data_IF_641672394200
#
_entry.id   IF_641672394200
#
_cell.length_a   1.000
_cell.length_b   1.000
_cell.length_c   1.000
_cell.angle_alpha   90.00
_cell.angle_beta   90.00
_cell.angle_gamma   90.00
#
_symmetry.space_group_name_H-M   'P 1'
#
loop_
_entity.id
_entity.type
_entity.pdbx_description
1 polymer ?
#
# COMPACT_ATOMS: atom_id res chain seq x y z
N UNK A 1 5.85 9.21 -25.02
CA UNK A 1 5.13 9.97 -25.89
C UNK A 1 4.80 8.88 -26.84
N UNK A 2 5.45 8.53 -27.69
CA UNK A 2 5.09 7.42 -28.98
C UNK A 2 4.35 6.18 -28.41
N UNK A 3 4.72 5.36 -27.45
CA UNK A 3 4.20 4.75 -27.69
C UNK A 3 3.02 4.39 -26.47
N UNK A 4 2.19 5.77 -25.60
CA UNK A 4 1.45 6.08 -25.31
C UNK A 4 0.25 6.67 -26.30
N UNK A 5 0.63 7.44 -27.32
CA UNK A 5 -0.01 7.35 -28.53
C UNK A 5 -0.62 6.08 -29.35
N UNK A 6 0.40 5.42 -29.43
CA UNK A 6 -0.12 4.08 -29.98
C UNK A 6 -1.38 3.37 -28.87
N UNK A 7 -0.96 3.21 -28.10
CA UNK A 7 -1.71 2.77 -27.16
C UNK A 7 -3.14 3.08 -27.33
N UNK A 8 -3.40 4.54 -27.09
CA UNK A 8 -4.56 5.29 -27.43
C UNK A 8 -5.50 5.02 -28.37
N UNK A 9 -4.25 4.94 -29.37
CA UNK A 9 -5.37 4.66 -30.66
C UNK A 9 -5.58 2.90 -30.61
N UNK A 10 -4.75 1.96 -29.86
CA UNK A 10 -5.08 0.42 -30.30
C UNK A 10 -6.31 -0.07 -29.45
N UNK A 11 -6.30 1.35 -28.25
CA UNK A 11 -7.69 0.82 -27.62
C UNK A 11 -8.14 2.08 -27.36
N UNK A 12 -9.02 3.00 -27.76
CA UNK A 12 -9.19 4.25 -27.28
C UNK A 12 -10.41 4.04 -25.86
N UNK A 13 -11.29 2.92 -26.16
CA UNK A 13 -11.70 3.34 -24.69
C UNK A 13 -11.62 3.03 -23.24
N UNK A 14 -9.90 2.68 -23.31
CA UNK A 14 -9.39 1.97 -21.86
C UNK A 14 -8.95 3.21 -21.66
N UNK A 15 -8.75 4.35 -22.68
CA UNK A 15 -8.88 5.82 -21.81
C UNK A 15 -9.87 6.67 -21.34
N UNK A 16 -10.82 6.04 -21.24
CA UNK A 16 -11.62 7.01 -20.83
C UNK A 16 -11.86 7.23 -19.34
N UNK A 17 -11.30 6.19 -18.94
CA UNK A 17 -10.66 6.13 -16.91
C UNK A 17 -9.54 6.06 -17.05
N UNK A 18 -9.08 7.15 -16.09
CA UNK A 18 -7.50 7.03 -15.96
C UNK A 18 -6.99 7.47 -14.51
N UNK A 19 -6.54 6.18 -13.70
CA UNK A 19 -5.98 6.37 -12.21
C UNK A 19 -4.27 6.98 -12.65
N UNK A 20 -4.92 7.75 -11.68
CA UNK A 20 -3.55 8.69 -11.11
C UNK A 20 -2.65 8.22 -9.92
N UNK A 21 -1.67 7.58 -9.47
CA UNK A 21 -1.57 7.76 -8.40
C UNK A 21 0.49 7.94 -8.45
N UNK A 22 0.70 8.42 -7.04
CA UNK A 22 2.05 8.80 -6.58
C UNK A 22 2.56 7.75 -5.80
N UNK A 23 4.02 7.76 -6.92
CA UNK A 23 4.83 6.41 -5.88
C UNK A 23 6.18 7.35 -5.79
N UNK A 24 6.35 7.43 -3.92
CA UNK A 24 7.36 7.57 -3.53
C UNK A 24 9.00 7.34 -4.34
N UNK A 25 10.13 7.33 -4.92
CA UNK A 25 11.22 6.94 -5.06
C UNK A 25 12.39 7.32 -3.73
N UNK A 26 12.84 6.52 -3.04
CA UNK A 26 14.09 7.03 -2.18
C UNK A 26 15.18 6.82 -3.16
N UNK A 27 16.21 7.87 -2.94
CA UNK A 27 17.89 8.11 -3.15
C UNK A 27 18.16 7.49 -2.10
N UNK A 28 19.35 6.75 -2.39
CA UNK A 28 20.31 6.42 -1.82
C UNK A 28 22.16 7.24 -2.28
N UNK A 29 21.41 7.89 -2.97
CA UNK A 29 23.32 8.32 -3.36
C UNK A 29 23.21 9.43 -2.91
N UNK A 30 24.56 10.09 -3.02
CA UNK A 30 25.13 11.48 -2.03
C UNK A 30 25.57 12.40 -3.22
N UNK A 31 25.13 12.05 -4.44
CA UNK A 31 25.58 13.18 -5.43
C UNK A 31 24.65 14.16 -5.84
N UNK A 32 23.19 13.94 -5.41
CA UNK A 32 22.29 15.00 -5.28
C UNK A 32 21.43 15.29 -4.31
N UNK A 33 21.52 16.91 -3.90
CA UNK A 33 20.31 17.01 -2.43
C UNK A 33 19.02 16.95 -3.13
N UNK A 34 18.21 16.49 -3.01
CA UNK A 34 16.67 15.71 -3.15
C UNK A 34 15.79 16.56 -1.59
N UNK A 35 14.94 17.05 -1.85
CA UNK A 35 13.82 17.19 -0.89
C UNK A 35 13.50 15.47 0.09
N UNK A 36 13.64 15.79 1.20
CA UNK A 36 12.70 14.51 1.88
C UNK A 36 11.13 14.40 2.05
N UNK A 37 10.93 12.84 1.61
CA UNK A 37 9.91 12.58 1.53
C UNK A 37 9.68 11.42 3.07
N UNK A 38 8.53 10.98 3.33
CA UNK A 38 8.13 10.12 3.86
C UNK A 38 7.87 8.84 3.46
N UNK A 39 8.69 7.87 3.36
CA UNK A 39 8.83 6.80 2.76
C UNK A 39 8.28 5.67 3.65
N UNK A 40 6.76 5.32 3.58
CA UNK A 40 5.88 4.86 4.70
C UNK A 40 6.22 3.38 4.59
N UNK A 41 6.83 2.78 3.99
CA UNK A 41 7.50 1.28 3.99
C UNK A 41 8.57 0.99 4.72
N UNK A 42 9.51 2.33 5.16
CA UNK A 42 10.63 2.54 5.68
C UNK A 42 10.33 2.58 6.53
N UNK A 43 9.36 3.07 7.36
CA UNK A 43 8.66 4.44 8.21
C UNK A 43 9.99 5.29 8.59
N UNK A 44 10.94 6.25 7.71
CA UNK A 44 11.87 7.24 7.62
C UNK A 44 11.63 7.90 6.63
N UNK A 45 12.17 9.53 6.99
CA UNK A 45 11.87 10.56 6.23
C UNK A 45 13.34 10.30 5.32
N UNK A 46 13.35 10.41 3.60
CA UNK A 46 14.19 10.21 3.09
C UNK A 46 15.00 10.91 1.76
N UNK A 47 15.50 11.55 1.07
CA UNK A 47 15.40 11.76 0.07
C UNK A 47 15.22 11.19 -0.62
N UNK A 48 14.38 11.25 -1.49
CA UNK A 48 13.22 11.22 -2.82
C UNK A 48 13.11 12.10 -3.70
N UNK A 49 12.39 11.10 -4.93
CA UNK A 49 11.47 11.92 -5.91
C UNK A 49 10.09 11.10 -5.52
N UNK A 50 8.99 11.71 -6.60
CA UNK A 50 7.64 11.32 -6.39
C UNK A 50 7.44 11.43 -8.03
N UNK A 51 6.89 9.77 -8.38
CA UNK A 51 6.71 9.79 -10.00
C UNK A 51 5.34 9.53 -10.02
N UNK A 52 4.35 10.27 -10.71
CA UNK A 52 3.04 10.35 -10.36
C UNK A 52 2.75 9.64 -11.78
N UNK A 53 2.11 8.69 -11.77
CA UNK A 53 2.06 7.38 -12.98
C UNK A 53 0.30 7.77 -13.36
N UNK A 54 0.43 7.41 -14.44
CA UNK A 54 -1.17 7.75 -15.36
C UNK A 54 -1.32 6.29 -15.97
N UNK A 55 -2.20 5.72 -15.22
CA UNK A 55 -2.27 4.21 -15.92
C UNK A 55 -3.83 4.20 -16.64
N UNK A 56 -4.21 3.24 -17.53
CA UNK A 56 -5.42 3.13 -17.85
C UNK A 56 -6.05 2.32 -17.23
N UNK A 57 -7.69 1.86 -17.49
CA UNK A 57 -8.40 1.10 -16.61
C UNK A 57 -8.10 -0.40 -16.99
N UNK A 58 -6.99 -0.60 -17.51
CA UNK A 58 -6.27 -2.03 -17.75
C UNK A 58 -5.15 -1.99 -16.91
N UNK A 59 -4.97 -1.12 -16.57
CA UNK A 59 -3.55 -1.44 -15.70
C UNK A 59 -1.95 -0.96 -16.58
N UNK A 60 -2.39 -0.70 -17.82
CA UNK A 60 -1.62 -0.33 -18.62
C UNK A 60 -0.94 0.91 -18.42
N UNK A 61 0.82 1.10 -18.34
CA UNK A 61 0.75 2.59 -17.84
C UNK A 61 1.19 3.44 -19.13
N UNK A 62 -0.15 4.64 -19.13
CA UNK A 62 0.50 5.39 -19.95
C UNK A 62 1.15 6.46 -20.36
N UNK A 63 1.71 7.18 -19.17
CA UNK A 63 2.91 7.94 -18.98
C UNK A 63 3.36 8.01 -17.38
N UNK A 64 4.35 9.06 -16.96
CA UNK A 64 4.25 8.70 -16.11
C UNK A 64 5.62 10.49 -15.57
N UNK A 65 5.45 10.91 -14.64
CA UNK A 65 5.60 12.33 -14.28
C UNK A 65 6.21 12.10 -13.31
N UNK A 66 7.88 12.72 -12.84
CA UNK A 66 8.92 12.53 -12.30
C UNK A 66 8.89 14.24 -11.68
N UNK A 67 8.06 14.44 -10.60
CA UNK A 67 8.50 15.57 -9.42
C UNK A 67 9.64 15.35 -8.46
N UNK A 68 9.95 16.39 -7.92
CA UNK A 68 10.33 16.80 -6.86
C UNK A 68 10.03 16.17 -5.44
N UNK A 69 9.75 15.28 -4.44
CA UNK A 69 9.36 15.25 -3.54
C UNK A 69 8.27 16.26 -2.81
N UNK A 70 7.16 15.88 -2.35
CA UNK A 70 6.23 16.83 -1.39
C UNK A 70 5.70 18.22 -2.76
N UNK A 71 5.97 17.67 -3.87
CA UNK A 71 5.51 18.73 -4.97
C UNK A 71 3.95 17.69 -4.79
N UNK A 72 2.64 18.65 -4.43
CA UNK A 72 1.40 17.77 -4.46
C UNK A 72 0.82 17.54 -5.35
N UNK A 73 0.08 16.39 -5.86
CA UNK A 73 -1.05 15.75 -6.71
C UNK A 73 -1.21 17.06 -7.16
N UNK A 74 -2.25 18.01 -6.71
CA UNK A 74 -2.99 18.74 -7.98
C UNK A 74 -1.69 19.63 -8.41
N UNK A 75 -1.13 20.12 -7.95
CA UNK A 75 -0.05 21.12 -8.80
C UNK A 75 0.09 20.31 -10.11
N UNK A 76 0.95 18.90 -9.95
CA UNK A 76 1.31 17.78 -10.89
C UNK A 76 0.14 17.93 -12.06
N UNK A 77 -1.40 17.47 -11.35
CA UNK A 77 -2.28 17.48 -12.28
C UNK A 77 -2.34 18.33 -13.20
N UNK A 78 -2.92 19.49 -12.58
CA UNK A 78 -2.95 21.05 -13.59
C UNK A 78 -1.86 21.46 -14.39
N UNK A 79 -0.02 21.00 -14.07
CA UNK A 79 0.68 21.76 -14.41
C UNK A 79 1.07 20.97 -15.82
N UNK A 80 1.10 19.20 -15.69
CA UNK A 80 1.74 18.56 -16.50
C UNK A 80 1.00 17.49 -16.98
N UNK A 81 0.14 16.85 -15.85
CA UNK A 81 -0.80 15.52 -16.58
C UNK A 81 -1.69 16.06 -17.51
N UNK A 82 -2.89 16.96 -16.77
CA UNK A 82 -3.94 17.40 -17.60
C UNK A 82 -3.72 17.69 -19.07
N UNK A 83 -2.37 18.81 -19.45
CA UNK A 83 -2.35 19.10 -20.42
C UNK A 83 -1.62 17.62 -21.29
N UNK A 84 -0.98 17.16 -20.81
CA UNK A 84 -0.80 15.70 -21.61
C UNK A 84 -2.09 14.53 -22.27
N UNK A 85 -2.35 14.56 -20.68
CA UNK A 85 -3.79 13.61 -21.63
C UNK A 85 -4.59 14.28 -22.51
N UNK A 86 -4.51 15.74 -22.44
CA UNK A 86 -5.59 16.36 -23.37
C UNK A 86 -5.05 16.67 -24.55
N UNK A 87 -3.46 16.29 -24.77
CA UNK A 87 -2.89 16.15 -26.06
C UNK A 87 -2.80 15.11 -26.23
N UNK A 88 -2.94 13.76 -25.55
CA UNK A 88 -2.87 12.33 -25.65
C UNK A 88 -4.62 11.73 -26.63
N UNK A 89 -5.71 12.31 -25.71
CA UNK A 89 -7.08 11.85 -26.05
C UNK A 89 -7.82 13.26 -27.00
N UNK A 90 -7.07 14.49 -27.07
CA UNK A 90 -8.19 15.56 -27.60
C UNK A 90 -9.19 15.78 -26.75
N UNK A 91 -10.11 15.92 -27.14
CA UNK A 91 -11.67 16.89 -26.41
C UNK A 91 -12.68 15.78 -25.60
N UNK A 92 -11.72 14.60 -25.81
CA UNK A 92 -12.86 13.32 -25.37
C UNK A 92 -12.80 14.00 -23.66
N UNK A 93 -13.72 13.56 -23.57
CA UNK A 93 -14.88 13.17 -21.83
C UNK A 93 -13.57 12.14 -21.58
N UNK A 94 -12.66 12.11 -20.23
CA UNK A 94 -12.20 11.02 -19.25
C UNK A 94 -12.31 11.50 -17.68
N UNK A 95 -12.48 10.15 -17.59
CA UNK A 95 -12.62 10.15 -15.67
C UNK A 95 -11.15 10.33 -15.30
N UNK A 96 -10.71 10.92 -13.99
CA UNK A 96 -9.63 10.89 -13.25
C UNK A 96 -10.05 10.71 -12.17
N UNK A 97 -9.04 9.20 -11.69
CA UNK A 97 -9.55 8.52 -10.58
C UNK A 97 -7.79 8.38 -9.69
N UNK A 98 -8.14 9.10 -9.05
CA UNK A 98 -7.08 9.14 -7.41
C UNK A 98 -7.17 9.08 -6.31
N UNK A 99 -6.79 9.28 -5.09
CA UNK A 99 -6.61 9.40 -4.00
C UNK A 99 -7.29 10.63 -3.15
N UNK A 100 -7.20 10.60 -1.97
CA UNK A 100 -7.59 11.80 -1.04
C UNK A 100 -6.52 12.99 -1.26
N UNK A 101 -4.97 12.40 -1.22
CA UNK A 101 -4.16 13.50 -2.06
C UNK A 101 -4.24 14.36 -2.55
N UNK A 102 -5.13 14.21 -3.85
CA UNK A 102 -5.97 15.16 -5.08
C UNK A 102 -7.02 16.17 -4.49
N UNK A 103 -7.73 15.93 -3.17
CA UNK A 103 -9.20 16.60 -2.84
C UNK A 103 -8.67 17.80 -2.72
N UNK A 104 -9.25 18.44 -3.61
CA UNK A 104 -9.77 19.63 -3.82
C UNK A 104 -11.18 20.51 -4.33
N UNK A 105 -12.31 20.47 -3.94
CA UNK A 105 -13.36 21.27 -4.89
C UNK A 105 -13.34 22.17 -5.34
N UNK A 106 -12.55 23.36 -5.43
CA UNK A 106 -12.29 24.47 -6.45
C UNK A 106 -11.44 23.91 -7.78
N UNK A 107 -10.70 22.87 -7.46
CA UNK A 107 -10.04 21.57 -8.52
C UNK A 107 -10.86 21.22 -9.40
N UNK A 108 -11.99 20.39 -8.37
CA UNK A 108 -12.89 19.41 -9.22
C UNK A 108 -13.33 20.40 -10.11
N UNK A 109 -13.79 21.74 -9.49
CA UNK A 109 -14.87 22.32 -10.60
C UNK A 109 -14.17 22.57 -11.66
N UNK A 110 -13.02 23.37 -11.67
CA UNK A 110 -11.91 23.72 -12.57
C UNK A 110 -11.70 22.53 -13.51
N UNK A 111 -11.37 21.82 -13.54
CA UNK A 111 -11.37 20.48 -14.32
C UNK A 111 -12.36 20.05 -15.17
N UNK A 112 -13.54 19.95 -14.48
CA UNK A 112 -14.68 19.76 -14.56
C UNK A 112 -15.19 20.45 -15.96
N UNK A 113 -15.36 22.06 -15.54
CA UNK A 113 -15.32 22.69 -16.46
C UNK A 113 -14.20 22.61 -17.89
N UNK A 114 -13.62 22.05 -17.62
CA UNK A 114 -12.33 21.42 -19.24
C UNK A 114 -12.75 20.09 -19.51
N UNK A 115 -13.47 19.77 -19.33
CA UNK A 115 -14.33 18.10 -19.43
C UNK A 115 -13.52 17.08 -19.13
N UNK A 116 -12.83 16.94 -17.72
CA UNK A 116 -12.39 16.17 -17.02
C UNK A 116 -13.74 15.93 -16.14
N UNK A 117 -13.66 14.36 -16.04
CA UNK A 117 -14.36 14.02 -14.62
C UNK A 117 -13.51 13.60 -13.45
N UNK A 118 -13.94 13.78 -12.15
CA UNK A 118 -13.01 13.29 -11.24
C UNK A 118 -14.10 11.82 -10.14
N UNK A 119 -13.18 11.21 -10.09
CA UNK A 119 -13.73 9.96 -9.04
C UNK A 119 -12.62 10.46 -7.92
N UNK A 120 -12.79 10.29 -6.80
CA UNK A 120 -11.94 10.33 -5.52
C UNK A 120 -12.96 10.18 -4.32
N UNK A 121 -12.01 9.47 -3.33
CA UNK A 121 -12.44 9.64 -2.01
C UNK A 121 -13.01 10.74 -1.47
N UNK A 122 -14.05 10.73 -0.63
CA UNK A 122 -14.10 11.63 -0.32
C UNK A 122 -13.19 11.78 1.15
N UNK A 123 -12.54 13.40 1.45
CA UNK A 123 -11.80 13.62 2.42
C UNK A 123 -12.50 14.32 3.79
N UNK A 124 -12.09 14.64 5.08
CA UNK A 124 -12.83 14.91 5.87
C UNK A 124 -13.66 14.02 6.86
N UNK A 125 -14.55 14.69 7.85
CA UNK A 125 -15.38 14.35 8.84
C UNK A 125 -16.69 14.10 7.85
N UNK A 126 -17.45 12.92 8.09
CA UNK A 126 -18.78 13.27 7.67
C UNK A 126 -19.66 12.28 8.69
N UNK A 127 -20.67 12.72 8.91
CA UNK A 127 -22.20 11.62 9.76
C UNK A 127 -22.05 10.29 8.61
N UNK A 128 -22.30 9.05 9.39
CA UNK A 128 -22.95 8.17 8.76
C UNK A 128 -24.02 8.29 8.21
N UNK A 129 -24.49 7.36 7.31
CA UNK A 129 -25.99 7.10 6.66
C UNK A 129 -26.29 6.15 7.15
N UNK A 130 -27.58 6.39 7.55
CA UNK A 130 -28.55 5.27 8.08
C UNK A 130 -28.65 4.05 7.38
N UNK A 131 -28.41 2.37 8.23
CA UNK A 131 -27.92 1.64 7.18
C UNK A 131 -29.10 1.16 6.40
N UNK A 132 -30.39 1.56 6.78
CA UNK A 132 -31.82 1.26 6.08
C UNK A 132 -31.24 1.96 4.57
N UNK A 133 -30.56 3.14 4.14
CA UNK A 133 -30.44 3.70 3.44
C UNK A 133 -29.31 2.79 1.90
N UNK A 134 -28.88 1.54 2.80
CA UNK A 134 -27.96 0.98 1.65
C UNK A 134 -28.78 -0.30 0.86
N UNK A 135 -27.96 -0.53 -0.07
CA UNK A 135 -29.06 -1.36 -1.29
C UNK A 135 -27.92 -2.56 -1.46
N UNK A 136 -28.02 -3.70 -1.42
CA UNK A 136 -27.07 -4.70 -2.27
C UNK A 136 -27.64 -4.88 -3.83
N UNK A 137 -26.54 -4.00 -4.44
CA UNK A 137 -26.17 -3.73 -5.61
C UNK A 137 -25.56 -4.81 -6.73
N UNK A 138 -25.64 -5.38 -7.64
CA UNK A 138 -25.26 -6.54 -8.40
C UNK A 138 -25.09 -5.91 -9.77
N UNK A 139 -23.73 -6.41 -10.10
CA UNK A 139 -23.42 -6.06 -11.62
C UNK A 139 -22.51 -6.53 -12.11
N UNK A 140 -22.02 -6.64 -13.60
CA UNK A 140 -20.94 -6.99 -14.50
C UNK A 140 -20.16 -5.37 -14.77
N UNK A 141 -18.89 -5.81 -14.41
CA UNK A 141 -18.31 -4.48 -14.89
C UNK A 141 -16.67 -5.21 -15.43
N UNK A 142 -16.34 -4.77 -16.80
CA UNK A 142 -15.01 -5.42 -17.05
C UNK A 142 -15.41 -7.11 -17.21
N UNK A 143 -16.80 -7.59 -17.15
CA UNK A 143 -16.66 -9.11 -17.21
C UNK A 143 -16.48 -9.41 -15.73
N UNK A 144 -16.60 -8.61 -14.84
CA UNK A 144 -16.19 -9.22 -13.63
C UNK A 144 -17.72 -9.15 -12.77
N UNK A 145 -18.63 -10.13 -12.17
CA UNK A 145 -19.38 -9.55 -10.97
C UNK A 145 -18.81 -9.20 -9.99
N UNK A 146 -19.36 -8.23 -9.72
CA UNK A 146 -19.74 -7.40 -8.55
C UNK A 146 -21.02 -7.30 -7.69
N UNK A 147 -20.93 -7.43 -6.46
CA UNK A 147 -21.66 -6.59 -5.25
C UNK A 147 -21.25 -6.00 -4.46
N UNK A 148 -22.29 -5.35 -4.36
CA UNK A 148 -21.68 -3.92 -2.67
C UNK A 148 -22.83 -3.48 -2.41
N UNK A 149 -22.86 -3.12 -0.92
CA UNK A 149 -24.19 -2.31 -0.21
C UNK A 149 -23.73 -0.96 -0.47
N UNK A 150 -25.07 -0.28 -1.37
CA UNK A 150 -24.50 0.96 -1.65
C UNK A 150 -25.77 1.84 -1.29
N UNK A 151 -25.20 2.75 -1.26
CA UNK A 151 -25.93 3.99 -0.98
C UNK A 151 -25.70 5.36 -1.74
N UNK A 152 -26.51 6.29 -2.51
CA UNK A 152 -26.27 7.37 -2.94
C UNK A 152 -27.06 8.70 -2.73
N UNK A 153 -26.07 9.72 -3.02
CA UNK A 153 -27.08 11.12 -2.60
C UNK A 153 -25.92 12.25 -3.60
N UNK A 154 -26.86 13.11 -4.03
CA UNK A 154 -26.00 14.53 -4.21
C UNK A 154 -25.32 14.94 -3.14
N UNK A 155 -24.26 15.90 -3.10
CA UNK A 155 -23.46 16.75 -2.24
C UNK A 155 -22.86 17.58 -2.81
N UNK A 156 -23.38 19.12 -1.71
CA UNK A 156 -22.39 20.17 -2.28
C UNK A 156 -21.49 20.36 -1.94
N UNK A 157 -20.16 20.13 -2.65
CA UNK A 157 -18.71 20.16 -2.21
C UNK A 157 -17.69 21.45 -1.99
N UNK A 158 -19.21 22.38 -2.76
CA UNK A 158 -18.52 23.96 -2.60
C UNK A 158 -19.99 24.90 -3.24
N UNK A 159 -19.45 25.84 -2.72
CA UNK A 159 -21.20 26.94 -3.69
C UNK A 159 -21.06 26.78 -4.93
N UNK A 160 -22.25 26.05 -4.64
CA UNK A 160 -22.90 25.77 -6.41
C UNK A 160 -22.64 24.71 -6.71
N UNK A 161 -21.23 23.80 -6.52
CA UNK A 161 -20.32 23.11 -6.88
C UNK A 161 -21.40 21.32 -6.12
N UNK A 162 -22.05 20.95 -6.99
CA UNK A 162 -22.28 19.60 -6.48
C UNK A 162 -22.09 18.53 -7.21
N UNK A 163 -22.33 17.68 -6.95
CA UNK A 163 -21.17 16.19 -7.04
C UNK A 163 -22.58 14.87 -6.70
N UNK A 164 -21.91 13.87 -6.74
CA UNK A 164 -22.48 12.44 -6.45
C UNK A 164 -21.57 11.84 -5.47
N UNK A 165 -22.08 11.69 -4.44
CA UNK A 165 -21.59 11.02 -3.32
C UNK A 165 -22.31 9.45 -3.14
N UNK A 166 -21.38 8.57 -3.72
CA UNK A 166 -21.59 7.22 -3.06
C UNK A 166 -20.78 6.44 -1.65
N UNK A 167 -21.53 5.77 -1.01
CA UNK A 167 -21.10 5.12 0.17
C UNK A 167 -21.70 3.41 -0.07
N UNK A 168 -19.78 2.82 0.21
CA UNK A 168 -20.44 1.57 0.52
C UNK A 168 -20.12 0.82 1.38
N UNK A 169 -20.80 0.00 2.56
CA UNK A 169 -21.02 -0.33 3.99
C UNK A 169 -20.68 -1.49 3.95
N UNK A 170 -19.37 -1.52 4.12
CA UNK A 170 -18.18 -2.77 4.53
C UNK A 170 -19.34 -3.64 5.90
N UNK A 171 -19.02 -4.66 5.68
CA UNK A 171 -19.30 -5.66 6.45
C UNK A 171 -19.17 -5.46 8.28
N UNK A 172 -17.79 -4.71 8.48
CA UNK A 172 -17.25 -3.87 10.22
C UNK A 172 -17.94 -2.88 10.17
N UNK A 173 -19.28 -2.40 9.38
CA UNK A 173 -19.99 -1.10 9.55
C UNK A 173 -19.56 -0.05 9.16
N UNK A 174 -18.19 0.10 8.56
CA UNK A 174 -17.89 1.24 8.13
C UNK A 174 -18.15 1.56 6.67
N UNK A 175 -18.00 2.85 6.55
CA UNK A 175 -19.05 3.64 4.97
C UNK A 175 -17.77 4.07 4.80
N UNK A 176 -17.44 3.34 3.32
CA UNK A 176 -16.30 4.06 2.37
C UNK A 176 -17.18 5.04 1.52
N UNK A 177 -16.99 6.46 1.59
CA UNK A 177 -17.40 7.79 0.80
C UNK A 177 -16.65 7.92 -0.33
N UNK A 178 -16.99 7.64 -1.35
CA UNK A 178 -16.58 8.11 -2.48
C UNK A 178 -17.31 9.41 -3.25
N UNK A 179 -16.65 10.22 -4.01
CA UNK A 179 -17.14 11.25 -4.80
C UNK A 179 -16.57 11.59 -6.28
N UNK A 180 -17.94 11.90 -6.83
CA UNK A 180 -17.55 11.93 -8.51
C UNK A 180 -18.80 13.17 -9.38
N UNK A 181 -17.96 13.08 -10.45
CA UNK A 181 -19.12 14.23 -11.40
C UNK A 181 -19.88 13.45 -12.47
N UNK A 182 -19.50 11.98 -12.30
CA UNK A 182 -20.31 11.48 -13.16
C UNK A 182 -20.97 11.02 -12.93
N UNK A 183 -22.30 11.68 -13.19
CA UNK A 183 -24.22 10.86 -12.77
C UNK A 183 -24.52 10.21 -14.17
N UNK A 184 -24.38 9.92 -15.40
CA UNK A 184 -24.52 8.93 -16.34
C UNK A 184 -23.91 7.69 -16.17
N UNK A 185 -23.00 7.31 -14.89
CA UNK A 185 -22.63 5.62 -14.43
C UNK A 185 -23.47 5.23 -14.00
N UNK A 186 -24.01 4.00 -14.09
CA UNK A 186 -24.43 3.09 -12.83
C UNK A 186 -23.28 3.20 -11.39
N UNK A 187 -24.20 3.25 -10.56
CA UNK A 187 -23.57 3.01 -9.13
C UNK A 187 -22.50 1.98 -8.85
N UNK A 188 -22.51 1.10 -9.08
CA UNK A 188 -21.76 -0.26 -9.18
C UNK A 188 -20.61 -0.02 -9.92
N UNK A 189 -20.87 0.50 -11.14
CA UNK A 189 -19.34 1.13 -12.44
C UNK A 189 -18.43 1.95 -11.48
N UNK A 190 -19.21 2.95 -10.93
CA UNK A 190 -18.49 4.05 -10.24
C UNK A 190 -17.73 3.39 -9.14
N UNK A 191 -18.32 2.40 -8.27
CA UNK A 191 -17.93 1.58 -6.69
C UNK A 191 -16.66 0.85 -7.82
N UNK A 192 -17.05 0.07 -8.22
CA UNK A 192 -15.73 -0.62 -8.78
C UNK A 192 -14.67 -0.22 -9.60
N UNK A 193 -14.88 1.22 -10.27
CA UNK A 193 -13.90 2.13 -10.77
C UNK A 193 -12.36 2.59 -9.80
N UNK A 194 -13.69 2.99 -8.33
CA UNK A 194 -12.58 3.83 -7.45
C UNK A 194 -12.46 2.41 -6.40
N UNK A 195 -12.89 1.64 -6.34
CA UNK A 195 -12.31 0.09 -5.57
C UNK A 195 -11.21 -0.70 -6.37
N UNK A 196 -11.00 -0.35 -7.70
CA UNK A 196 -10.50 -1.10 -8.73
C UNK A 196 -8.51 -0.25 -8.55
N UNK A 197 -8.69 0.68 -8.11
CA UNK A 197 -7.47 1.72 -7.96
C UNK A 197 -6.58 1.00 -7.29
N UNK A 198 -6.30 -0.65 -6.15
CA UNK A 198 -5.85 -1.23 -6.20
C UNK A 198 -4.77 -2.06 -6.75
N UNK A 199 -5.54 -1.97 -8.76
CA UNK A 199 -4.58 -2.29 -9.30
C UNK A 199 -3.06 -1.38 -9.65
N UNK A 200 -3.65 -0.23 -9.53
CA UNK A 200 -2.29 0.30 -9.41
C UNK A 200 -1.11 0.39 -8.36
N UNK A 201 -1.49 -0.53 -7.01
CA UNK A 201 -0.83 -0.84 -6.14
C UNK A 201 0.11 -2.17 -6.03
N UNK A 202 -0.44 -2.99 -7.13
CA UNK A 202 -0.48 -4.30 -7.52
C UNK A 202 0.80 -3.93 -8.53
N UNK A 203 0.73 -2.93 -9.61
CA UNK A 203 1.53 -2.24 -10.56
C UNK A 203 2.54 -1.94 -9.96
N UNK A 204 2.83 -1.36 -9.04
CA UNK A 204 3.71 -0.90 -8.28
C UNK A 204 4.72 -2.00 -7.75
N UNK A 205 4.04 -2.64 -7.00
CA UNK A 205 4.60 -3.78 -6.70
C UNK A 205 5.14 -5.14 -7.68
N UNK A 206 4.95 -5.30 -8.53
CA UNK A 206 5.36 -5.83 -9.77
C UNK A 206 6.36 -5.19 -10.24
N UNK A 207 6.16 -3.77 -10.65
CA UNK A 207 7.49 -2.57 -11.02
C UNK A 207 8.33 -3.24 -10.19
N UNK A 208 8.05 -2.66 -8.98
CA UNK A 208 9.64 -3.19 -7.72
C UNK A 208 10.30 -4.26 -7.80
N UNK A 209 9.35 -5.36 -8.17
CA UNK A 209 9.91 -7.21 -7.49
C UNK A 209 10.59 -7.13 -9.32
N UNK A 210 9.66 -6.29 -10.53
CA UNK A 210 11.00 -7.33 -11.66
C UNK A 210 11.81 -5.73 -12.20
N UNK A 211 11.78 -4.66 -11.82
CA UNK A 211 12.42 -4.04 -12.88
C UNK A 211 12.81 -2.74 -11.88
N UNK A 212 13.10 -2.56 -10.01
CA UNK A 212 13.64 -2.64 -9.60
C UNK A 212 13.13 -0.68 -9.50
N UNK A 213 12.15 -0.88 -9.36
CA UNK A 213 11.45 0.79 -9.46
C UNK A 213 12.11 1.65 -8.56
N UNK A 214 12.34 1.03 -7.25
CA UNK A 214 12.45 2.25 -6.31
C UNK A 214 13.91 2.44 -6.23
N UNK A 215 14.60 2.25 -7.24
CA UNK A 215 16.14 1.94 -7.54
C UNK A 215 16.50 3.25 -7.68
N UNK A 216 16.72 4.51 -7.16
CA UNK A 216 17.12 5.73 -8.24
C UNK A 216 19.27 4.93 -8.44
N UNK A 217 19.33 4.46 -9.57
CA UNK A 217 20.75 4.06 -9.55
C UNK A 217 21.25 5.36 -10.52
N UNK A 218 22.54 5.15 -10.26
CA UNK A 218 23.44 5.93 -11.75
C UNK A 218 24.45 4.84 -11.79
N UNK A 219 24.83 5.20 -13.20
CA UNK A 219 25.29 3.91 -13.76
C UNK A 219 26.61 4.08 -13.78
N UNK A 220 27.18 5.04 -12.95
CA UNK A 220 28.57 5.86 -12.32
C UNK A 220 29.00 4.60 -11.21
N UNK A 221 30.18 3.56 -11.53
CA UNK A 221 30.36 2.17 -10.60
C UNK A 221 31.38 3.34 -9.80
N UNK A 222 31.38 3.64 -8.33
CA UNK A 222 32.42 4.23 -7.85
C UNK A 222 32.88 3.13 -7.15
N UNK A 223 34.24 3.24 -6.54
CA UNK A 223 34.68 1.85 -6.10
C UNK A 223 34.14 2.13 -4.49
N UNK A 224 33.79 0.99 -3.78
CA UNK A 224 33.45 0.70 -2.24
C UNK A 224 34.47 1.17 -1.54
N UNK A 225 34.23 1.98 -0.36
CA UNK A 225 35.41 2.45 0.56
C UNK A 225 35.84 1.22 0.92
N UNK A 226 37.10 0.59 1.00
CA UNK A 226 37.77 -0.80 1.42
C UNK A 226 37.22 -0.82 2.79
N UNK A 227 37.27 0.76 3.86
CA UNK A 227 36.68 0.04 5.45
C UNK A 227 35.58 -0.07 5.16
N UNK A 228 34.69 -0.18 4.51
CA UNK A 228 33.47 -0.37 4.78
C UNK A 228 33.06 -1.85 5.08
N UNK A 229 32.83 -1.77 6.54
CA UNK A 229 32.04 -3.20 6.53
C UNK A 229 30.46 -3.33 6.58
N UNK A 230 30.45 -4.48 5.76
CA UNK A 230 29.12 -5.20 5.09
C UNK A 230 28.61 -6.25 6.34
N UNK A 231 26.97 -6.22 6.69
CA UNK A 231 26.85 -7.21 7.43
C UNK A 231 27.11 -8.57 6.64
N UNK A 232 27.46 -9.25 7.84
CA UNK A 232 28.20 -10.73 6.95
C UNK A 232 26.52 -11.55 7.04
N UNK A 233 25.95 -12.21 5.91
CA UNK A 233 24.95 -12.96 5.92
C UNK A 233 24.87 -13.85 6.70
N UNK A 234 25.97 -14.87 6.97
CA UNK A 234 25.76 -15.78 7.40
C UNK A 234 25.71 -15.34 9.19
N UNK A 235 26.14 -14.42 9.66
CA UNK A 235 25.75 -13.79 11.21
C UNK A 235 24.40 -13.89 11.24
N UNK A 236 23.31 -13.10 10.23
CA UNK A 236 21.89 -13.13 9.98
C UNK A 236 20.89 -14.47 10.24
N UNK A 237 22.04 -15.51 9.42
CA UNK A 237 21.44 -16.49 9.83
C UNK A 237 21.61 -17.56 11.24
N UNK A 238 23.09 -17.30 11.68
CA UNK A 238 22.92 -17.43 13.16
C UNK A 238 22.37 -16.65 14.18
N UNK A 239 21.94 -15.50 13.63
CA UNK A 239 21.53 -14.46 14.72
C UNK A 239 19.50 -15.31 14.54
N UNK A 240 19.36 -15.44 13.83
CA UNK A 240 17.95 -16.06 13.99
C UNK A 240 17.63 -17.43 14.44
N UNK A 241 18.94 -18.62 13.79
CA UNK A 241 19.10 -19.67 14.34
C UNK A 241 18.39 -19.61 15.94
N UNK A 242 19.47 -18.33 16.57
CA UNK A 242 19.68 -18.68 18.13
C UNK A 242 18.66 -17.52 18.77
N UNK A 243 17.88 -17.03 17.74
CA UNK A 243 16.82 -16.76 18.43
C UNK A 243 15.61 -17.75 18.41
N UNK A 244 15.46 -18.58 17.42
CA UNK A 244 14.66 -19.20 17.25
C UNK A 244 14.73 -20.20 18.60
N UNK A 245 16.06 -20.85 18.76
CA UNK A 245 16.64 -22.04 19.88
C UNK A 245 16.17 -20.74 20.76
N UNK A 246 16.43 -20.01 21.59
CA UNK A 246 15.97 -19.45 22.43
C UNK A 246 14.32 -18.96 22.78
N UNK A 247 13.71 -18.74 21.95
CA UNK A 247 12.11 -19.00 21.94
C UNK A 247 11.79 -20.47 21.95
N UNK A 248 12.41 -21.70 21.52
CA UNK A 248 12.13 -22.64 22.35
C UNK A 248 12.16 -23.13 23.63
N UNK A 249 13.70 -22.98 24.25
CA UNK A 249 14.06 -23.18 25.32
C UNK A 249 13.57 -22.23 26.26
N UNK A 250 12.71 -21.07 25.72
CA UNK A 250 11.89 -20.09 26.80
C UNK A 250 10.15 -21.12 26.78
N UNK A 251 9.77 -21.41 25.85
CA UNK A 251 8.72 -22.05 26.02
C UNK A 251 8.81 -23.76 27.23
N UNK A 252 9.83 -24.37 26.82
CA UNK A 252 10.36 -25.65 27.19
C UNK A 252 10.40 -25.28 28.56
N UNK A 253 10.88 -24.18 29.26
CA UNK A 253 11.02 -23.85 30.48
C UNK A 253 10.04 -23.25 31.33
N UNK A 254 8.91 -22.40 30.27
CA UNK A 254 7.54 -22.57 30.95
C UNK A 254 6.92 -23.56 30.91
N UNK A 255 6.79 -24.42 30.46
CA UNK A 255 6.03 -25.65 30.36
C UNK A 255 6.19 -26.40 31.80
N UNK A 256 7.76 -25.90 32.46
CA UNK A 256 8.38 -26.99 33.47
C UNK A 256 8.04 -26.58 34.44
N UNK A 257 8.23 -25.27 34.56
CA UNK A 257 7.42 -24.26 35.41
C UNK A 257 5.65 -24.70 35.66
N UNK A 258 5.62 -24.72 34.68
CA UNK A 258 3.92 -24.69 34.92
C UNK A 258 3.66 -25.83 35.85
N UNK A 259 4.80 -27.46 35.10
CA UNK A 259 4.30 -28.57 36.08
C UNK A 259 4.94 -28.43 37.36
N UNK A 260 5.62 -27.55 37.76
CA UNK A 260 6.74 -27.76 38.70
C UNK A 260 5.52 -26.89 39.89
N UNK A 261 4.69 -26.37 39.49
CA UNK A 261 4.01 -25.09 40.35
C UNK A 261 2.69 -26.12 40.80
N UNK A 262 1.82 -27.23 39.34
CA UNK A 262 1.16 -28.11 39.68
C UNK A 262 1.39 -29.59 39.99
N UNK A 263 2.67 -29.31 41.24
CA UNK A 263 3.43 -30.53 41.56
C UNK A 263 2.53 -30.93 42.66
N UNK A 264 1.27 -31.76 42.80
CA UNK A 264 0.83 -31.98 44.28
C UNK A 264 1.31 -32.87 45.37
N UNK A 265 3.28 -32.92 45.43
CA UNK A 265 3.56 -33.19 46.30
C UNK A 265 4.02 -32.08 47.55
N UNK A 266 3.42 -32.32 48.31
CA UNK A 266 3.09 -31.28 49.48
C UNK A 266 3.73 -31.52 50.02
N UNK A 267 3.82 -31.01 51.73
CA UNK A 267 4.82 -30.64 52.58
C UNK A 267 6.50 -31.04 52.86
N UNK A 268 7.08 -32.00 51.56
CA UNK A 268 8.21 -32.53 51.86
C UNK A 268 8.59 -32.33 50.51
N UNK A 269 8.32 -31.26 49.12
CA UNK A 269 9.01 -31.76 47.93
C UNK A 269 10.56 -32.56 47.90
N UNK A 270 10.59 -33.22 47.61
CA UNK A 270 12.04 -33.62 47.58
C UNK A 270 12.42 -33.81 45.93
N UNK A 271 11.66 -33.14 45.53
CA UNK A 271 11.43 -33.13 43.71
C UNK A 271 12.27 -34.16 43.28
N UNK A 272 11.82 -35.20 43.70
CA UNK A 272 12.75 -36.66 43.03
C UNK A 272 11.84 -37.20 42.33
N UNK A 273 10.66 -37.26 42.66
CA UNK A 273 9.42 -37.82 41.89
C UNK A 273 8.89 -37.49 40.50
N UNK A 274 9.27 -35.53 41.10
CA UNK A 274 9.14 -35.21 39.76
C UNK A 274 9.99 -34.78 38.65
N UNK A 275 11.07 -34.80 39.33
CA UNK A 275 12.41 -35.29 38.26
C UNK A 275 12.52 -36.50 37.53
N UNK A 276 12.39 -37.40 37.94
CA UNK A 276 12.12 -38.88 37.62
C UNK A 276 11.01 -38.46 36.25
N UNK A 277 9.52 -38.23 36.48
CA UNK A 277 8.47 -37.47 35.94
C UNK A 277 8.83 -36.89 34.69
N UNK A 278 9.64 -35.39 34.96
CA UNK A 278 9.81 -35.06 33.98
C UNK A 278 10.89 -34.96 33.37
N UNK A 279 11.52 -36.05 33.35
CA UNK A 279 13.31 -36.32 32.95
C UNK A 279 13.44 -35.82 31.28
N UNK A 280 12.43 -36.83 30.41
CA UNK A 280 12.73 -36.33 29.36
C UNK A 280 12.45 -34.52 29.19
N UNK A 281 11.72 -34.00 29.47
CA UNK A 281 11.32 -32.53 29.27
C UNK A 281 12.93 -31.70 29.95
N UNK A 282 13.49 -31.92 31.15
CA UNK A 282 14.36 -31.74 31.52
C UNK A 282 15.92 -32.00 30.22
N UNK A 283 15.89 -33.08 29.88
CA UNK A 283 17.14 -33.51 29.05
C UNK A 283 16.53 -32.54 27.72
N UNK A 284 15.17 -31.94 27.14
CA UNK A 284 15.11 -31.13 26.48
C UNK A 284 15.77 -29.81 26.55
N UNK A 285 15.47 -29.35 27.63
CA UNK A 285 15.65 -28.22 28.26
C UNK A 285 17.25 -27.65 28.11
N UNK A 286 18.21 -28.93 28.63
CA UNK A 286 19.53 -29.12 28.94
C UNK A 286 20.22 -29.24 27.39
N UNK A 287 19.30 -29.77 26.23
CA UNK A 287 19.85 -30.09 24.98
C UNK A 287 19.80 -28.78 24.15
N UNK A 288 18.68 -27.61 24.25
CA UNK A 288 18.28 -26.52 23.98
C UNK A 288 19.48 -25.62 24.61
N UNK A 289 19.58 -25.97 25.97
CA UNK A 289 20.08 -24.57 26.65
C UNK A 289 22.09 -25.00 26.01
N UNK A 290 22.62 -26.51 25.55
CA UNK A 290 23.92 -26.56 24.86
C UNK A 290 23.62 -25.67 23.39
N UNK A 291 22.64 -25.90 22.71
CA UNK A 291 22.56 -25.59 21.79
C UNK A 291 22.45 -23.88 21.57
N UNK A 292 21.93 -22.95 22.31
CA UNK A 292 21.85 -21.75 22.34
C UNK A 292 23.75 -21.25 22.72
N UNK A 293 23.92 -21.89 23.62
CA UNK A 293 25.68 -22.04 23.53
C UNK A 293 26.15 -21.57 22.55
N UNK A 294 26.39 -22.97 21.87
CA UNK A 294 27.27 -22.97 20.77
C UNK A 294 27.09 -21.85 19.38
N UNK A 295 25.72 -21.67 19.56
CA UNK A 295 25.28 -20.81 18.59
C UNK A 295 25.75 -19.54 18.77
N UNK A 296 25.93 -19.20 20.53
CA UNK A 296 26.13 -18.02 21.21
C UNK A 296 27.81 -17.82 20.63
N UNK A 297 28.34 -19.11 20.87
CA UNK A 297 29.95 -18.78 20.68
C UNK A 297 30.34 -18.95 19.20
N UNK A 298 29.83 -19.35 18.17
CA UNK A 298 29.81 -18.80 16.83
C UNK A 298 29.64 -17.44 16.44
N UNK A 299 28.64 -16.60 17.01
CA UNK A 299 28.66 -15.45 16.63
C UNK A 299 30.03 -14.03 17.35
N UNK A 300 30.56 -14.86 18.64
CA UNK A 300 31.45 -14.17 19.00
C UNK A 300 32.96 -14.44 17.88
#
# INVERSE_FOLDING_TARGET
QRLAERWVQDNADAVGVLYVDGHVRPYHGTTHTLPKAAVTRRRLSMPATTDVWVNQCDAQPLFVVTAPANDGLIARLRQQILPEVRRLVGDRRVTLVFDREGWSPKFFREIHAQGFDVLTYRKGAYTAWPVKAFQTVTGTVDGRRVRYELAERSVEVLNGFWMREIRCLCADGHQTAIVTTRHDLAIEVVAYRMFERWIQENFFRYMRQQFALDALVTYAVEPADPERTVPNPQRTVLETALAEARAALKALEHAYGQKALANPEGRRPTMRGFKIAHAELRQRIRAHQVQCRELQARLT
#
